data_IF_917407754661
#
_entry.id   IF_917407754661
#
_cell.length_a   1.000
_cell.length_b   1.000
_cell.length_c   1.000
_cell.angle_alpha   90.00
_cell.angle_beta   90.00
_cell.angle_gamma   90.00
#
_symmetry.space_group_name_H-M   'P 1'
#
loop_
_entity.id
_entity.type
_entity.pdbx_description
1 polymer ?
#
# COMPACT_ATOMS: atom_id res chain seq x y z
N UNK A 1 -57.12 -25.63 44.21
CA UNK A 1 -56.95 -24.18 43.79
C UNK A 1 -55.92 -23.30 43.15
N UNK A 2 -54.72 -23.94 43.62
CA UNK A 2 -53.55 -24.02 44.00
C UNK A 2 -52.63 -24.14 42.59
N UNK A 3 -53.12 -25.35 42.02
CA UNK A 3 -52.58 -25.88 40.47
C UNK A 3 -52.93 -25.40 39.24
N UNK A 4 -54.29 -24.37 39.69
CA UNK A 4 -55.15 -24.10 38.41
C UNK A 4 -54.29 -22.20 38.67
N UNK A 5 -53.83 -21.70 39.56
CA UNK A 5 -53.30 -20.34 39.88
C UNK A 5 -51.79 -20.24 39.78
N UNK A 6 -51.14 -21.63 39.43
CA UNK A 6 -49.96 -22.21 39.57
C UNK A 6 -49.83 -22.23 37.53
N UNK A 7 -50.72 -22.44 37.21
CA UNK A 7 -50.82 -22.59 35.72
C UNK A 7 -51.17 -21.54 34.91
N UNK A 8 -51.83 -20.45 35.40
CA UNK A 8 -52.14 -19.42 35.12
C UNK A 8 -50.70 -18.52 34.67
N UNK A 9 -50.09 -18.62 35.50
CA UNK A 9 -48.65 -17.93 36.37
C UNK A 9 -47.92 -18.60 34.94
N UNK A 10 -47.66 -19.76 34.71
CA UNK A 10 -47.02 -20.56 34.22
C UNK A 10 -47.48 -19.80 32.50
N UNK A 11 -48.45 -19.67 32.19
CA UNK A 11 -48.98 -19.42 31.09
C UNK A 11 -49.17 -17.71 30.69
N UNK A 12 -48.91 -17.15 31.82
CA UNK A 12 -48.71 -15.38 32.01
C UNK A 12 -47.07 -14.96 31.18
N UNK A 13 -46.44 -15.99 32.10
CA UNK A 13 -44.82 -15.63 31.85
C UNK A 13 -44.09 -16.23 30.61
N UNK A 14 -45.00 -17.40 30.09
CA UNK A 14 -44.93 -17.76 28.92
C UNK A 14 -45.20 -16.69 27.29
N UNK A 15 -46.29 -16.25 27.73
CA UNK A 15 -46.53 -14.85 26.71
C UNK A 15 -46.14 -13.72 27.04
N UNK A 16 -45.36 -13.65 28.26
CA UNK A 16 -44.58 -12.51 28.49
C UNK A 16 -42.98 -13.06 27.69
N UNK A 17 -42.54 -14.23 27.95
CA UNK A 17 -41.22 -14.61 27.02
C UNK A 17 -41.74 -14.74 25.82
N UNK A 18 -42.04 -14.92 24.80
CA UNK A 18 -42.83 -15.11 23.24
C UNK A 18 -42.86 -13.83 22.89
N UNK A 19 -43.75 -12.66 23.79
CA UNK A 19 -43.18 -11.54 23.41
C UNK A 19 -42.26 -10.67 23.53
N UNK A 20 -41.28 -11.20 24.60
CA UNK A 20 -39.92 -10.70 24.28
C UNK A 20 -38.93 -11.08 23.03
N UNK A 21 -39.03 -12.53 22.69
CA UNK A 21 -38.30 -12.84 21.65
C UNK A 21 -39.24 -12.47 19.95
N UNK A 22 -40.48 -11.92 20.24
CA UNK A 22 -40.53 -11.53 19.40
C UNK A 22 -40.04 -10.06 18.76
N UNK A 23 -39.83 -9.21 20.09
CA UNK A 23 -38.94 -7.71 20.68
C UNK A 23 -37.85 -8.28 19.47
N UNK A 24 -36.84 -9.33 20.65
CA UNK A 24 -35.75 -9.33 19.85
C UNK A 24 -35.44 -9.48 18.19
N UNK A 25 -36.29 -10.45 17.78
CA UNK A 25 -36.50 -11.11 16.56
C UNK A 25 -37.03 -9.44 15.29
N UNK A 26 -37.58 -8.86 16.00
CA UNK A 26 -37.48 -7.35 15.25
C UNK A 26 -36.27 -6.72 15.71
N UNK A 27 -35.58 -6.42 16.44
CA UNK A 27 -34.16 -5.88 16.99
C UNK A 27 -33.33 -6.68 15.62
N UNK A 28 -33.29 -8.15 15.99
CA UNK A 28 -32.00 -8.77 14.87
C UNK A 28 -32.54 -8.25 13.77
N UNK A 29 -33.72 -8.35 13.06
CA UNK A 29 -34.28 -8.41 11.97
C UNK A 29 -33.48 -6.26 11.18
N UNK A 30 -33.82 -5.79 12.31
CA UNK A 30 -33.24 -4.10 11.59
C UNK A 30 -31.76 -4.02 11.84
N UNK A 31 -30.96 -5.16 12.71
CA UNK A 31 -29.87 -4.91 12.44
C UNK A 31 -29.62 -5.68 11.10
N UNK A 32 -29.93 -6.44 11.11
CA UNK A 32 -29.53 -7.29 9.92
C UNK A 32 -29.58 -6.90 8.45
N UNK A 33 -30.85 -5.78 8.49
CA UNK A 33 -31.10 -4.31 7.30
C UNK A 33 -30.19 -3.70 7.02
N UNK A 34 -29.41 -3.19 8.31
CA UNK A 34 -28.88 -1.84 8.76
C UNK A 34 -27.34 -2.62 8.30
N UNK A 35 -26.66 -3.83 8.62
CA UNK A 35 -25.93 -4.61 8.59
C UNK A 35 -25.60 -4.79 7.05
N UNK A 36 -26.92 -5.19 6.45
CA UNK A 36 -26.89 -5.22 4.59
C UNK A 36 -26.58 -4.42 3.89
N UNK A 37 -27.04 -2.91 4.63
CA UNK A 37 -27.02 -1.99 4.21
C UNK A 37 -25.75 -1.60 3.86
N UNK A 38 -25.10 -1.41 5.31
CA UNK A 38 -23.28 -1.16 5.31
C UNK A 38 -22.51 -1.59 4.59
N UNK A 39 -23.08 -3.16 3.87
CA UNK A 39 -22.04 -3.96 3.08
C UNK A 39 -22.31 -3.45 2.06
N UNK A 40 -23.01 -3.20 1.73
CA UNK A 40 -23.69 -2.89 0.30
C UNK A 40 -22.49 -1.34 0.29
N UNK A 41 -22.90 -0.71 0.47
CA UNK A 41 -21.94 0.79 1.15
C UNK A 41 -20.70 0.38 1.01
N UNK A 42 -19.96 -0.16 1.96
CA UNK A 42 -18.58 -0.44 1.99
C UNK A 42 -18.40 -1.38 0.45
N UNK A 43 -19.34 -1.92 0.08
CA UNK A 43 -18.66 -2.51 -0.97
C UNK A 43 -18.48 -1.87 -1.95
N UNK A 44 -19.84 -0.83 -2.54
CA UNK A 44 -19.55 0.17 -3.48
C UNK A 44 -18.39 1.13 -3.46
N UNK A 45 -18.49 1.99 -1.83
CA UNK A 45 -17.22 2.43 -1.68
C UNK A 45 -15.74 1.48 -2.32
N UNK A 46 -15.38 0.37 -1.99
CA UNK A 46 -14.12 -0.19 -1.82
C UNK A 46 -14.16 -0.53 -3.90
N UNK A 47 -15.33 -0.61 -4.34
CA UNK A 47 -15.59 -0.60 -5.80
C UNK A 47 -14.78 0.49 -6.39
N UNK A 48 -15.19 1.99 -5.97
CA UNK A 48 -15.26 3.25 -6.00
C UNK A 48 -13.62 3.07 -5.87
N UNK A 49 -12.93 2.65 -4.97
CA UNK A 49 -11.74 3.11 -4.44
C UNK A 49 -10.58 2.22 -5.46
N UNK A 50 -10.98 0.97 -5.57
CA UNK A 50 -10.11 0.33 -6.83
C UNK A 50 -10.41 0.67 -8.21
N UNK A 51 -11.56 0.99 -8.42
CA UNK A 51 -11.59 2.38 -9.56
C UNK A 51 -10.81 3.14 -9.63
N UNK A 52 -10.80 3.63 -8.41
CA UNK A 52 -9.39 5.12 -8.29
C UNK A 52 -7.86 4.47 -8.32
N UNK A 53 -7.91 3.25 -8.03
CA UNK A 53 -6.54 2.79 -7.55
C UNK A 53 -6.14 2.22 -8.83
N UNK A 54 -6.33 2.31 -10.04
CA UNK A 54 -6.43 1.47 -11.23
C UNK A 54 -4.88 2.57 -12.19
N UNK A 55 -3.99 2.56 -11.51
CA UNK A 55 -2.73 3.61 -12.04
C UNK A 55 -2.70 3.82 -13.53
N UNK A 56 -3.44 4.52 -14.33
CA UNK A 56 -3.52 4.73 -15.64
C UNK A 56 -1.66 5.56 -15.58
N UNK A 57 -0.59 4.59 -16.03
CA UNK A 57 0.66 4.81 -16.77
C UNK A 57 0.39 4.88 -18.41
N UNK A 58 1.42 5.67 -18.66
CA UNK A 58 1.63 5.87 -20.19
C UNK A 58 2.44 4.49 -20.32
N UNK A 59 1.82 4.64 -21.71
CA UNK A 59 2.92 3.54 -22.31
C UNK A 59 3.97 3.12 -22.24
N UNK A 60 4.62 1.55 -21.91
CA UNK A 60 5.90 1.42 -21.12
C UNK A 60 7.01 1.57 -22.11
N UNK A 61 6.88 2.04 -23.19
CA UNK A 61 7.85 2.49 -24.23
C UNK A 61 8.20 3.79 -24.45
N UNK A 62 7.16 4.60 -23.72
CA UNK A 62 7.39 5.94 -23.53
C UNK A 62 9.16 6.56 -23.16
N UNK A 63 9.58 7.71 -23.58
CA UNK A 63 10.59 8.03 -22.86
C UNK A 63 10.38 8.97 -21.91
N UNK A 64 10.91 8.81 -20.58
CA UNK A 64 10.53 9.56 -19.52
C UNK A 64 11.81 10.58 -19.19
N UNK A 65 12.05 11.98 -19.10
CA UNK A 65 13.23 12.54 -18.89
C UNK A 65 13.34 12.99 -17.37
N UNK A 66 14.35 12.69 -16.78
CA UNK A 66 14.29 13.03 -15.28
C UNK A 66 15.61 14.03 -15.42
N UNK A 67 15.65 14.87 -14.64
CA UNK A 67 16.68 15.66 -13.92
C UNK A 67 16.86 15.68 -12.19
N UNK A 68 17.74 14.58 -11.80
CA UNK A 68 18.33 14.45 -10.15
C UNK A 68 19.00 15.27 -9.72
N UNK A 69 19.22 16.58 -9.33
CA UNK A 69 20.12 17.17 -8.53
C UNK A 69 20.77 17.56 -9.79
N UNK A 70 20.07 18.18 -10.51
CA UNK A 70 21.12 18.65 -11.88
C UNK A 70 21.62 18.15 -12.82
N UNK A 71 21.97 16.77 -12.54
CA UNK A 71 22.04 15.29 -13.36
C UNK A 71 20.59 14.93 -14.74
N UNK A 72 20.66 14.80 -15.51
CA UNK A 72 19.64 14.38 -16.55
C UNK A 72 19.88 12.84 -16.87
N UNK A 73 18.88 12.49 -16.48
CA UNK A 73 18.56 10.86 -17.01
C UNK A 73 17.22 10.64 -17.91
N UNK A 74 17.70 9.88 -18.98
CA UNK A 74 16.85 9.02 -19.59
C UNK A 74 16.58 7.85 -19.79
N UNK A 75 15.35 7.31 -19.35
CA UNK A 75 14.63 5.77 -19.51
C UNK A 75 13.44 5.38 -20.10
N UNK A 76 12.53 4.63 -19.75
CA UNK A 76 11.69 4.22 -20.32
C UNK A 76 10.60 4.42 -19.25
N UNK A 77 9.38 4.54 -19.26
CA UNK A 77 8.31 4.64 -17.89
C UNK A 77 8.12 3.32 -17.89
N UNK A 78 8.22 1.89 -18.50
CA UNK A 78 8.34 0.64 -18.13
C UNK A 78 9.40 0.45 -17.05
N UNK A 79 10.64 0.91 -17.14
CA UNK A 79 11.59 1.01 -15.94
C UNK A 79 11.13 1.60 -14.75
N UNK A 80 10.76 2.60 -14.88
CA UNK A 80 10.31 3.38 -13.74
C UNK A 80 8.73 3.07 -12.82
N UNK A 81 7.98 2.09 -13.99
CA UNK A 81 6.77 1.85 -13.08
C UNK A 81 7.19 0.15 -12.73
N UNK A 82 8.61 -0.55 -12.97
CA UNK A 82 8.28 -1.79 -12.66
C UNK A 82 8.04 -1.81 -10.90
N UNK A 83 8.48 -0.94 -10.19
CA UNK A 83 7.57 -0.57 -8.63
C UNK A 83 6.94 -0.41 -8.87
N UNK A 84 5.25 -0.82 -8.98
CA UNK A 84 4.34 0.04 -9.52
C UNK A 84 3.92 1.13 -8.15
N UNK A 85 3.75 1.26 -6.94
CA UNK A 85 3.74 1.88 -6.04
C UNK A 85 4.55 2.91 -5.35
N UNK A 86 5.63 2.91 -6.40
CA UNK A 86 7.01 4.16 -6.20
C UNK A 86 7.03 5.19 -6.39
N UNK A 87 7.18 6.15 -5.76
CA UNK A 87 7.43 7.61 -6.14
C UNK A 87 7.75 7.52 -7.67
N UNK A 88 8.21 6.99 -8.27
CA UNK A 88 8.78 7.08 -9.54
C UNK A 88 7.80 6.85 -10.96
N UNK A 89 6.68 5.27 -10.42
CA UNK A 89 6.25 4.78 -10.96
C UNK A 89 4.89 5.91 -11.12
N UNK A 90 4.47 7.05 -10.07
CA UNK A 90 3.56 8.10 -9.88
C UNK A 90 4.25 9.22 -10.88
N UNK A 91 5.19 8.94 -11.58
CA UNK A 91 6.45 10.28 -12.15
C UNK A 91 5.48 9.74 -13.88
N UNK A 92 4.74 8.64 -13.79
CA UNK A 92 4.41 8.00 -15.00
C UNK A 92 2.66 7.74 -15.14
N UNK A 93 2.59 8.45 -14.27
CA UNK A 93 0.22 8.74 -14.70
C UNK A 93 0.09 9.78 -15.18
N UNK A 94 -0.54 9.29 -16.40
CA UNK A 94 -0.80 9.90 -17.59
C UNK A 94 -1.93 11.08 -16.85
N UNK A 95 -3.08 10.69 -15.72
CA UNK A 95 -3.66 11.76 -16.10
C UNK A 95 -3.45 12.85 -14.30
N UNK A 96 -2.39 12.33 -14.06
CA UNK A 96 -2.07 13.11 -12.28
C UNK A 96 -1.07 12.68 -12.20
N UNK A 97 0.38 13.06 -12.77
CA UNK A 97 1.92 13.00 -12.11
C UNK A 97 1.81 13.45 -10.75
N UNK A 98 2.81 13.23 -9.77
CA UNK A 98 2.86 13.37 -8.36
C UNK A 98 3.51 14.93 -8.61
N UNK A 99 4.55 15.15 -10.07
CA UNK A 99 5.18 16.02 -10.01
C UNK A 99 5.61 16.58 -11.25
N UNK A 100 4.52 17.96 -11.26
CA UNK A 100 4.74 18.34 -12.84
C UNK A 100 6.27 18.77 -13.18
N UNK A 101 6.23 17.79 -14.78
CA UNK A 101 7.07 18.48 -15.83
C UNK A 101 7.39 19.56 -16.04
N UNK A 102 8.56 20.06 -16.26
CA UNK A 102 9.01 20.77 -16.97
C UNK A 102 8.68 21.87 -17.93
N UNK A 103 8.91 22.75 -18.62
CA UNK A 103 8.13 23.41 -19.87
C UNK A 103 8.71 22.35 -21.39
N UNK A 104 10.29 21.23 -21.02
CA UNK A 104 10.15 20.64 -21.49
C UNK A 104 10.04 19.21 -21.90
N UNK A 105 9.21 18.80 -20.57
CA UNK A 105 8.99 17.83 -20.02
C UNK A 105 9.64 16.78 -19.48
N UNK A 106 10.73 17.43 -18.72
CA UNK A 106 11.36 17.00 -17.96
C UNK A 106 11.12 17.05 -16.20
N UNK A 107 11.25 16.02 -15.79
CA UNK A 107 11.08 16.04 -14.56
C UNK A 107 11.81 16.57 -13.36
N UNK A 108 11.82 16.99 -12.22
CA UNK A 108 12.82 17.69 -11.51
C UNK A 108 12.77 17.11 -10.53
N UNK A 109 14.03 16.34 -9.77
CA UNK A 109 13.98 15.84 -8.53
C UNK A 109 15.19 16.48 -7.65
N UNK A 110 15.52 17.04 -6.69
CA UNK A 110 16.57 17.60 -5.57
C UNK A 110 16.35 16.28 -4.74
N UNK A 111 17.48 15.41 -5.66
CA UNK A 111 18.49 14.15 -4.88
C UNK A 111 19.68 14.34 -5.33
N UNK A 112 20.18 13.10 -4.62
CA UNK A 112 21.50 13.11 -5.35
C UNK A 112 21.47 11.57 -6.60
N UNK A 113 22.03 12.34 -7.45
CA UNK A 113 21.91 11.55 -8.82
C UNK A 113 23.26 10.52 -8.95
N UNK A 114 23.85 10.82 -7.90
CA UNK A 114 25.22 9.62 -7.83
C UNK A 114 24.81 8.32 -7.66
N UNK A 115 23.67 8.24 -6.41
CA UNK A 115 22.91 7.42 -5.77
C UNK A 115 21.85 7.02 -6.99
N UNK A 116 21.42 7.74 -7.23
CA UNK A 116 19.98 7.61 -8.52
C UNK A 116 20.47 6.64 -9.22
N UNK A 117 21.39 6.65 -10.09
CA UNK A 117 22.22 5.70 -10.84
C UNK A 117 21.88 4.11 -10.59
N UNK A 118 22.14 4.14 -9.12
CA UNK A 118 22.37 2.44 -8.82
C UNK A 118 21.03 2.30 -8.98
N UNK A 119 20.09 2.94 -8.25
CA UNK A 119 18.50 2.71 -8.31
C UNK A 119 18.44 2.33 -9.20
N UNK A 120 18.17 3.26 -10.75
CA UNK A 120 17.84 3.22 -12.02
C UNK A 120 18.64 1.81 -12.65
N UNK A 121 20.34 1.22 -12.48
CA UNK A 121 19.97 0.04 -13.12
C UNK A 121 19.78 -1.26 -11.94
N UNK A 122 19.13 -1.11 -10.51
CA UNK A 122 18.55 -1.78 -10.08
C UNK A 122 16.96 -2.52 -10.80
N UNK A 123 16.53 -0.97 -11.06
CA UNK A 123 15.40 -0.98 -11.86
C UNK A 123 15.61 -1.53 -12.98
N UNK A 124 16.54 -2.04 -13.94
CA UNK A 124 16.70 -2.42 -15.46
C UNK A 124 17.51 -3.75 -15.21
N UNK A 125 17.85 -3.83 -14.25
CA UNK A 125 18.75 -5.61 -14.12
C UNK A 125 18.64 -6.08 -13.05
N UNK A 126 17.89 -6.05 -11.69
CA UNK A 126 18.22 -6.03 -10.68
C UNK A 126 19.06 -6.21 -9.88
N UNK A 127 20.19 -5.46 -10.61
CA UNK A 127 21.59 -6.14 -9.66
C UNK A 127 21.80 -5.15 -8.91
N UNK A 128 22.74 -5.44 -7.88
CA UNK A 128 23.65 -4.51 -6.69
C UNK A 128 24.20 -4.43 -6.61
N UNK A 129 25.09 -2.62 -6.48
CA UNK A 129 26.53 -2.45 -5.69
C UNK A 129 26.99 -3.51 -4.80
N UNK A 130 28.25 -3.83 -4.81
CA UNK A 130 29.28 -4.45 -3.89
C UNK A 130 29.69 -3.85 -3.17
N UNK A 131 29.93 -3.00 -2.98
CA UNK A 131 29.96 -1.13 -2.11
C UNK A 131 28.42 -1.27 -1.00
N UNK A 132 29.34 -1.64 0.82
CA UNK A 132 28.47 -1.93 1.68
C UNK A 132 28.13 -0.39 1.76
N UNK A 133 28.68 0.86 1.34
CA UNK A 133 28.37 2.30 1.47
C UNK A 133 27.33 2.35 0.62
N UNK A 134 27.76 2.21 -0.94
CA UNK A 134 26.77 2.63 -1.32
C UNK A 134 25.60 2.13 -1.38
N UNK A 135 25.38 0.45 -0.39
CA UNK A 135 24.20 -0.25 -0.72
C UNK A 135 23.73 0.68 0.51
N UNK A 136 23.82 1.28 1.32
CA UNK A 136 23.69 1.90 2.94
C UNK A 136 22.96 2.89 1.63
N UNK A 137 23.68 4.02 1.16
CA UNK A 137 22.99 5.15 0.78
C UNK A 137 22.17 5.16 -0.44
N UNK A 138 22.18 3.95 -1.19
CA UNK A 138 21.52 3.22 -2.12
C UNK A 138 19.77 2.72 -1.14
N UNK A 139 20.08 2.44 -0.15
CA UNK A 139 18.67 1.84 0.84
C UNK A 139 17.76 3.32 1.59
N UNK A 140 18.94 4.40 1.75
CA UNK A 140 17.86 5.76 2.13
C UNK A 140 17.40 6.20 1.17
N UNK A 141 17.82 6.56 -0.39
CA UNK A 141 17.21 7.02 -1.23
C UNK A 141 16.14 5.90 -1.88
N UNK A 142 16.06 4.50 -1.43
CA UNK A 142 15.45 3.37 -2.02
C UNK A 142 13.90 3.66 -1.08
N UNK A 143 14.06 4.25 -0.07
CA UNK A 143 13.00 4.57 1.04
C UNK A 143 12.58 5.48 0.53
N UNK A 144 12.93 6.67 0.27
CA UNK A 144 12.87 8.25 -0.24
C UNK A 144 11.70 7.66 -1.63
N UNK A 145 12.37 7.18 -2.86
CA UNK A 145 11.44 6.71 -3.63
C UNK A 145 10.37 5.75 -3.65
N UNK A 146 10.21 5.33 -2.29
CA UNK A 146 9.25 4.46 -2.21
C UNK A 146 9.51 2.70 -2.94
N UNK A 147 10.67 2.29 -3.48
CA UNK A 147 11.04 1.01 -4.12
C UNK A 147 11.46 0.56 -3.09
N UNK A 148 10.30 -0.74 -2.99
CA UNK A 148 9.87 -1.47 -2.09
C UNK A 148 11.10 -3.09 -2.38
N UNK A 149 10.64 -3.58 -3.62
CA UNK A 149 11.66 -4.55 -4.10
C UNK A 149 13.43 -4.57 -3.90
N UNK A 150 13.58 -3.44 -4.32
CA UNK A 150 14.87 -2.57 -3.65
C UNK A 150 15.14 -2.63 -2.17
N UNK A 151 14.46 -1.94 -1.13
CA UNK A 151 14.84 -1.95 0.25
C UNK A 151 14.41 -3.89 0.65
N UNK A 152 13.83 -4.50 -0.05
CA UNK A 152 13.73 -5.58 0.50
C UNK A 152 15.25 -6.85 -0.01
N UNK A 153 15.70 -6.52 -1.72
CA UNK A 153 16.60 -6.81 -1.95
C UNK A 153 18.38 -6.88 -0.92
N UNK A 154 18.48 -5.29 -0.77
CA UNK A 154 18.99 -4.83 0.38
C UNK A 154 19.23 -5.48 1.26
N UNK A 155 17.89 -5.56 2.33
CA UNK A 155 18.15 -6.34 3.63
C UNK A 155 17.74 -7.55 3.86
N UNK A 156 18.20 -8.69 2.33
CA UNK A 156 18.25 -9.71 2.61
C UNK A 156 19.91 -10.13 2.46
N UNK A 157 20.98 -9.24 2.10
CA UNK A 157 21.82 -9.43 2.05
C UNK A 157 22.59 -10.13 3.15
N UNK A 158 23.30 -10.97 3.35
CA UNK A 158 24.51 -11.18 4.73
C UNK A 158 24.86 -10.27 5.04
N UNK A 159 24.78 -10.06 6.51
CA UNK A 159 25.15 -8.98 6.68
C UNK A 159 26.74 -9.30 7.02
N UNK A 160 27.95 -8.58 6.51
CA UNK A 160 29.16 -8.91 7.22
C UNK A 160 29.43 -9.11 8.57
N UNK A 161 30.29 -10.44 8.50
CA UNK A 161 29.88 -11.14 9.78
C UNK A 161 30.49 -10.04 11.01
N UNK A 162 30.21 -9.01 11.88
CA UNK A 162 29.95 -8.38 12.97
C UNK A 162 31.27 -9.01 13.94
N UNK A 163 31.98 -10.18 13.60
CA UNK A 163 32.90 -11.54 14.89
C UNK A 163 34.10 -9.97 14.92
N UNK A 164 33.88 -9.20 15.24
CA UNK A 164 34.80 -8.60 16.29
C UNK A 164 35.16 -9.41 17.33
N UNK A 165 35.77 -10.82 17.20
CA UNK A 165 35.81 -11.79 18.85
C UNK A 165 36.58 -10.35 19.53
N UNK A 166 36.05 -9.61 20.43
CA UNK A 166 36.38 -8.82 21.83
C UNK A 166 38.16 -10.32 22.39
N UNK A 167 38.82 -10.38 21.92
CA UNK A 167 40.31 -10.72 22.91
C UNK A 167 40.36 -10.08 23.99
N UNK A 168 39.48 -11.01 24.94
CA UNK A 168 39.69 -11.09 26.44
C UNK A 168 41.68 -11.03 26.34
N UNK A 169 41.63 -9.85 26.93
CA UNK A 169 43.32 -9.82 27.81
C UNK A 169 43.01 -10.39 29.87
#
# INVERSE_FOLDING_TARGET
>A
MAAAADAERLWSDLDAHERELRREGYQLREIWHKTTELHAENEKARSELEGKARQNFVAPDTRINLNVGGQIFETTAGILCKDRWSVLAALCDRDEPIIAPDDDGTFFLDRDWWIFRHILNWLRTDALPQDPMVLLEMYNEAMFYRVEGLCRAIKALPQPDCRFKAARN
#
